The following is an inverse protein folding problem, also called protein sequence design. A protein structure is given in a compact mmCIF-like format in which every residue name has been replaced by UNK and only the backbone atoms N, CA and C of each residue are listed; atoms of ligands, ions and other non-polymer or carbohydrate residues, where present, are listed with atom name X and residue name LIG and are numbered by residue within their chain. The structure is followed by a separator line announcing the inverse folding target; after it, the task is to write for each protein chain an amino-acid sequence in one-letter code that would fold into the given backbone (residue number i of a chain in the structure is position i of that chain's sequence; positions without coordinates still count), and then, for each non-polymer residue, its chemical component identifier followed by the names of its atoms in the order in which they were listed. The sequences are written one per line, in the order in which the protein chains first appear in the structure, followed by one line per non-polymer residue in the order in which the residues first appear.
data_IF_620969345149
#
_entry.id   IF_620969345149
#
_cell.length_a   1.000
_cell.length_b   1.000
_cell.length_c   1.000
_cell.angle_alpha   90.00
_cell.angle_beta   90.00
_cell.angle_gamma   90.00
#
_symmetry.space_group_name_H-M   'P 1'
#
loop_
_entity.id
_entity.type
_entity.pdbx_description
1 polymer ?
2 polymer ?
3 polymer ?
4 non-polymer ?
5 non-polymer ?
6 water ?
#
loop_
_entity_poly.entity_id
_entity_poly.type
_entity_poly.pdbx_seq_one_letter_code
_entity_poly.pdbx_strand_id
2 'polydeoxyribonucleotide' '(DG)(DG)(DG)(DT)(DT)(DT)(DC)(DC)(DA)(DC)(DT)(DT)(DA)(DT)(DT)(DC)(DA)(DT)(DC)(DC)(DT)(DT)(DT)(DT)(DA)(DG)' ?
3 'polydeoxyribonucleotide' '(DC)(DC)(DT)(DA)(DA)(DA)(DA)(DG)(DG)(DA)(DT)(DG)(DA)(DA)(DT)(DA)(DA)(DG)(DT)(DG)(DG)(DA)(DA)(DA)(DC)(DC)' ?
#
# COMPACT_ATOMS: atom_id res chain seq x y z
N UNK A 7 -19.24 5.96 -3.27
CA UNK A 7 -18.77 6.29 -1.93
C UNK A 7 -17.32 6.75 -1.93
N UNK A 8 -17.09 8.04 -1.65
CA UNK A 8 -15.77 8.61 -1.77
C UNK A 8 -14.86 8.15 -0.63
N UNK A 9 -13.55 8.27 -0.86
CA UNK A 9 -12.53 7.91 0.11
C UNK A 9 -11.87 9.18 0.62
N UNK A 10 -11.63 9.22 1.93
CA UNK A 10 -10.94 10.36 2.50
C UNK A 10 -9.58 10.55 1.83
N UNK A 11 -9.20 11.78 1.50
CA UNK A 11 -7.97 11.98 0.72
C UNK A 11 -6.73 11.41 1.40
N UNK A 12 -6.61 11.59 2.72
CA UNK A 12 -5.43 11.08 3.41
C UNK A 12 -5.43 9.55 3.43
N UNK A 13 -6.59 8.93 3.66
CA UNK A 13 -6.66 7.48 3.60
C UNK A 13 -6.22 7.00 2.22
N UNK A 14 -6.74 7.64 1.17
CA UNK A 14 -6.34 7.28 -0.19
C UNK A 14 -4.83 7.34 -0.37
N UNK A 15 -4.21 8.45 0.08
CA UNK A 15 -2.77 8.57 -0.05
C UNK A 15 -2.05 7.47 0.73
N UNK A 16 -2.60 7.07 1.88
CA UNK A 16 -2.03 5.95 2.60
C UNK A 16 -2.12 4.66 1.81
N UNK A 17 -3.32 4.36 1.28
CA UNK A 17 -3.47 3.18 0.43
C UNK A 17 -2.64 3.28 -0.84
N UNK A 18 -2.24 4.49 -1.26
CA UNK A 18 -1.40 4.58 -2.45
C UNK A 18 0.06 4.28 -2.11
N UNK A 19 0.55 4.75 -0.96
CA UNK A 19 1.89 4.39 -0.52
C UNK A 19 2.06 2.88 -0.47
N UNK A 20 1.00 2.14 -0.16
CA UNK A 20 1.07 0.69 0.01
C UNK A 20 0.84 -0.05 -1.31
N UNK A 21 -0.26 0.27 -2.00
CA UNK A 21 -0.69 -0.48 -3.16
C UNK A 21 -0.42 0.22 -4.49
N UNK A 22 -0.27 1.54 -4.52
CA UNK A 22 -0.21 2.27 -5.77
C UNK A 22 1.10 2.08 -6.52
N UNK A 23 1.13 2.59 -7.74
CA UNK A 23 2.33 2.50 -8.56
C UNK A 23 2.25 3.52 -9.69
N UNK A 24 3.42 4.01 -10.10
CA UNK A 24 3.50 4.91 -11.24
C UNK A 24 4.13 4.20 -12.43
N UNK A 25 3.74 4.62 -13.63
CA UNK A 25 4.21 3.97 -14.84
C UNK A 25 4.59 4.99 -15.89
N UNK A 26 5.68 4.70 -16.58
CA UNK A 26 6.19 5.54 -17.67
C UNK A 26 6.61 4.60 -18.79
N UNK A 27 5.74 4.46 -19.78
CA UNK A 27 6.01 3.59 -20.92
C UNK A 27 6.71 4.40 -22.02
N UNK A 28 7.80 3.85 -22.53
CA UNK A 28 8.55 4.45 -23.63
C UNK A 28 8.71 3.35 -24.68
N UNK A 29 7.70 3.21 -25.55
CA UNK A 29 7.61 2.08 -26.46
C UNK A 29 8.15 2.44 -27.83
N UNK A 30 8.75 1.45 -28.49
CA UNK A 30 9.21 1.61 -29.87
C UNK A 30 8.01 1.51 -30.80
N UNK A 31 7.72 2.59 -31.53
CA UNK A 31 6.56 2.66 -32.42
C UNK A 31 7.01 3.19 -33.78
N UNK A 32 7.08 2.31 -34.78
CA UNK A 32 7.52 2.74 -36.10
C UNK A 32 6.62 3.81 -36.69
N UNK A 33 5.33 3.78 -36.35
CA UNK A 33 4.39 4.79 -36.81
C UNK A 33 4.56 6.12 -36.09
N UNK A 34 5.47 6.21 -35.12
CA UNK A 34 5.70 7.43 -34.37
C UNK A 34 6.75 8.30 -35.06
N UNK A 35 6.65 9.61 -34.83
CA UNK A 35 7.51 10.54 -35.54
C UNK A 35 8.94 10.54 -35.00
N UNK A 36 9.11 10.22 -33.70
CA UNK A 36 10.44 10.06 -33.13
C UNK A 36 10.81 8.59 -32.94
N UNK A 37 10.03 7.68 -33.49
CA UNK A 37 10.27 6.26 -33.33
C UNK A 37 9.76 5.67 -32.03
N UNK A 38 9.43 6.51 -31.05
CA UNK A 38 8.94 6.07 -29.75
C UNK A 38 7.66 6.82 -29.41
N UNK A 39 6.73 6.12 -28.76
CA UNK A 39 5.54 6.72 -28.18
C UNK A 39 5.50 6.43 -26.69
N UNK A 40 4.98 7.37 -25.91
CA UNK A 40 5.02 7.29 -24.46
C UNK A 40 3.61 7.16 -23.88
N UNK A 41 3.57 6.68 -22.64
CA UNK A 41 2.34 6.60 -21.87
C UNK A 41 2.69 6.75 -20.39
N UNK A 42 2.00 7.66 -19.73
CA UNK A 42 2.26 8.01 -18.35
C UNK A 42 1.00 7.84 -17.54
N UNK A 43 1.12 7.24 -16.36
CA UNK A 43 -0.07 7.05 -15.56
C UNK A 43 0.27 6.57 -14.17
N UNK A 44 -0.78 6.12 -13.48
CA UNK A 44 -0.71 5.64 -12.11
C UNK A 44 -1.75 4.55 -11.93
N UNK A 45 -1.37 3.41 -11.36
CA UNK A 45 -2.27 2.27 -11.31
C UNK A 45 -2.24 1.62 -9.94
N UNK A 46 -3.33 0.91 -9.63
CA UNK A 46 -3.44 0.05 -8.45
C UNK A 46 -4.06 -1.27 -8.88
N UNK A 47 -3.48 -2.38 -8.42
CA UNK A 47 -3.93 -3.72 -8.78
C UNK A 47 -4.19 -4.51 -7.50
N UNK A 48 -5.45 -4.82 -7.23
CA UNK A 48 -5.84 -5.59 -6.07
C UNK A 48 -6.48 -6.91 -6.50
N UNK A 49 -6.69 -7.80 -5.53
CA UNK A 49 -7.49 -8.99 -5.74
C UNK A 49 -8.89 -8.59 -6.18
N UNK A 50 -9.61 -9.51 -6.81
CA UNK A 50 -10.94 -9.17 -7.30
C UNK A 50 -11.88 -8.79 -6.16
N UNK A 51 -11.64 -9.30 -4.95
CA UNK A 51 -12.57 -9.02 -3.86
C UNK A 51 -12.55 -7.55 -3.46
N UNK A 52 -11.41 -6.87 -3.62
CA UNK A 52 -11.30 -5.45 -3.31
C UNK A 52 -11.52 -4.56 -4.54
N UNK A 53 -12.32 -5.04 -5.50
CA UNK A 53 -12.70 -4.19 -6.62
C UNK A 53 -13.49 -2.97 -6.13
N UNK A 54 -14.30 -3.14 -5.10
CA UNK A 54 -15.09 -2.02 -4.60
C UNK A 54 -14.21 -0.85 -4.20
N UNK A 55 -12.95 -1.11 -3.82
CA UNK A 55 -12.03 -0.04 -3.47
C UNK A 55 -11.64 0.77 -4.71
N UNK A 56 -11.29 0.06 -5.79
CA UNK A 56 -10.93 0.75 -7.03
C UNK A 56 -12.09 1.58 -7.55
N UNK A 57 -13.33 1.07 -7.41
CA UNK A 57 -14.48 1.85 -7.86
C UNK A 57 -14.69 3.06 -6.97
N UNK A 58 -14.56 2.90 -5.65
CA UNK A 58 -14.67 4.05 -4.74
C UNK A 58 -13.60 5.08 -5.05
N UNK A 59 -12.37 4.64 -5.32
CA UNK A 59 -11.32 5.56 -5.72
C UNK A 59 -11.70 6.27 -7.01
N UNK A 60 -12.22 5.52 -7.98
CA UNK A 60 -12.63 6.12 -9.24
C UNK A 60 -13.70 7.19 -9.03
N UNK A 61 -14.66 6.92 -8.15
CA UNK A 61 -15.70 7.92 -7.88
C UNK A 61 -15.12 9.14 -7.17
N UNK A 62 -14.03 8.96 -6.43
CA UNK A 62 -13.42 10.07 -5.69
C UNK A 62 -12.62 10.99 -6.61
N UNK A 63 -11.78 10.41 -7.46
CA UNK A 63 -10.99 11.22 -8.37
C UNK A 63 -11.73 11.57 -9.65
N UNK A 64 -12.75 10.79 -10.02
CA UNK A 64 -13.49 10.96 -11.26
C UNK A 64 -12.63 10.63 -12.48
N UNK A 65 -11.56 9.85 -12.31
CA UNK A 65 -10.65 9.53 -13.39
C UNK A 65 -10.33 8.04 -13.36
N UNK A 66 -9.62 7.58 -14.39
CA UNK A 66 -9.13 6.22 -14.45
C UNK A 66 -10.14 5.26 -15.08
N UNK A 67 -9.61 4.12 -15.53
CA UNK A 67 -10.41 3.05 -16.11
C UNK A 67 -10.07 1.76 -15.36
N UNK A 68 -11.04 0.85 -15.32
CA UNK A 68 -10.90 -0.39 -14.57
C UNK A 68 -10.99 -1.56 -15.54
N UNK A 69 -10.00 -2.44 -15.49
CA UNK A 69 -9.98 -3.67 -16.27
C UNK A 69 -9.46 -4.80 -15.40
N UNK A 70 -9.71 -6.03 -15.83
CA UNK A 70 -9.26 -7.18 -15.08
C UNK A 70 -7.78 -7.46 -15.36
N UNK A 71 -7.13 -8.08 -14.39
CA UNK A 71 -5.73 -8.52 -14.49
C UNK A 71 -5.73 -10.01 -14.15
N UNK A 72 -5.81 -10.84 -15.18
CA UNK A 72 -6.00 -12.25 -14.94
C UNK A 72 -7.40 -12.53 -14.41
N UNK A 73 -7.59 -13.77 -13.96
CA UNK A 73 -8.88 -14.20 -13.45
C UNK A 73 -9.12 -13.77 -12.00
N UNK A 74 -8.07 -13.40 -11.27
CA UNK A 74 -8.16 -13.15 -9.83
C UNK A 74 -7.79 -11.73 -9.43
N UNK A 75 -7.61 -10.83 -10.39
CA UNK A 75 -7.17 -9.48 -10.09
C UNK A 75 -7.94 -8.49 -10.94
N UNK A 76 -7.89 -7.24 -10.52
CA UNK A 76 -8.48 -6.13 -11.26
C UNK A 76 -7.63 -4.90 -11.01
N UNK A 77 -7.59 -4.00 -11.99
CA UNK A 77 -6.71 -2.84 -11.95
C UNK A 77 -7.52 -1.56 -12.12
N UNK A 78 -6.98 -0.48 -11.56
CA UNK A 78 -7.42 0.87 -11.86
C UNK A 78 -6.26 1.58 -12.54
N UNK A 79 -6.41 1.90 -13.83
CA UNK A 79 -5.35 2.54 -14.60
C UNK A 79 -5.80 3.95 -14.97
N UNK A 80 -4.98 4.94 -14.59
CA UNK A 80 -5.21 6.34 -14.94
C UNK A 80 -4.10 6.73 -15.89
N UNK A 81 -4.40 6.74 -17.19
CA UNK A 81 -3.42 7.02 -18.23
C UNK A 81 -3.77 8.24 -19.07
N UNK A 82 -5.06 8.52 -19.29
CA UNK A 82 -5.52 9.75 -19.93
C UNK A 82 -4.73 10.94 -19.42
N UNK A 83 -3.95 11.56 -20.31
CA UNK A 83 -2.98 12.55 -19.86
C UNK A 83 -3.64 13.66 -19.04
N UNK A 84 -4.71 14.27 -19.57
CA UNK A 84 -5.35 15.35 -18.84
C UNK A 84 -5.81 14.90 -17.45
N UNK A 85 -6.21 13.63 -17.32
CA UNK A 85 -6.59 13.11 -16.00
C UNK A 85 -5.39 13.00 -15.07
N UNK A 86 -4.17 12.97 -15.61
CA UNK A 86 -3.00 12.93 -14.73
C UNK A 86 -2.87 14.20 -13.89
N UNK A 87 -3.61 15.26 -14.24
CA UNK A 87 -3.55 16.47 -13.44
C UNK A 87 -4.25 16.27 -12.10
N UNK A 88 -5.30 15.45 -12.06
CA UNK A 88 -5.95 15.13 -10.79
C UNK A 88 -4.96 14.45 -9.86
N UNK A 89 -4.30 13.39 -10.35
CA UNK A 89 -3.28 12.69 -9.56
C UNK A 89 -2.31 13.68 -8.95
N UNK A 90 -1.79 14.61 -9.76
CA UNK A 90 -0.73 15.49 -9.27
C UNK A 90 -1.28 16.44 -8.21
N UNK A 91 -2.45 17.03 -8.46
CA UNK A 91 -3.04 17.93 -7.48
C UNK A 91 -3.24 17.22 -6.15
N UNK A 92 -3.89 16.04 -6.17
CA UNK A 92 -4.10 15.29 -4.95
C UNK A 92 -2.79 15.04 -4.22
N UNK A 93 -1.82 14.44 -4.92
CA UNK A 93 -0.54 14.09 -4.29
C UNK A 93 0.28 15.30 -3.90
N UNK A 94 -0.05 16.49 -4.42
CA UNK A 94 0.65 17.69 -3.96
C UNK A 94 0.10 18.17 -2.64
N UNK A 95 -1.21 18.02 -2.42
CA UNK A 95 -1.81 18.41 -1.14
C UNK A 95 -1.68 17.32 -0.08
N UNK A 96 -1.71 16.04 -0.48
CA UNK A 96 -1.58 14.92 0.44
C UNK A 96 -0.41 14.04 -0.02
N UNK A 97 0.81 14.51 0.14
CA UNK A 97 1.97 13.81 -0.43
C UNK A 97 2.14 12.41 0.14
N UNK A 98 2.97 11.63 -0.55
CA UNK A 98 3.37 10.32 -0.09
C UNK A 98 4.55 10.43 0.87
N UNK A 99 4.77 9.36 1.63
CA UNK A 99 5.90 9.32 2.56
C UNK A 99 6.73 8.06 2.40
N UNK A 100 6.26 7.04 1.67
CA UNK A 100 7.09 5.90 1.37
C UNK A 100 8.22 6.33 0.42
N UNK A 101 9.12 5.39 0.12
CA UNK A 101 10.07 5.66 -0.94
C UNK A 101 9.39 5.87 -2.28
N UNK A 102 8.08 5.61 -2.38
CA UNK A 102 7.36 5.87 -3.62
C UNK A 102 7.24 7.36 -3.92
N UNK A 103 7.45 8.22 -2.93
CA UNK A 103 7.49 9.65 -3.22
C UNK A 103 8.59 9.96 -4.23
N UNK A 104 9.71 9.22 -4.17
CA UNK A 104 10.72 9.36 -5.20
C UNK A 104 10.22 8.96 -6.57
N UNK A 105 9.29 8.01 -6.63
CA UNK A 105 8.70 7.63 -7.90
C UNK A 105 7.70 8.67 -8.36
N UNK A 106 6.89 9.20 -7.45
CA UNK A 106 5.96 10.26 -7.80
C UNK A 106 6.68 11.49 -8.31
N UNK A 107 7.83 11.84 -7.71
CA UNK A 107 8.62 12.95 -8.22
C UNK A 107 8.94 12.74 -9.70
N UNK A 108 9.59 11.61 -10.01
CA UNK A 108 9.92 11.29 -11.40
C UNK A 108 8.68 11.32 -12.29
N UNK A 109 7.54 10.93 -11.73
CA UNK A 109 6.28 11.01 -12.46
C UNK A 109 5.99 12.43 -12.90
N UNK A 110 6.05 13.38 -11.95
CA UNK A 110 5.81 14.77 -12.32
C UNK A 110 6.78 15.24 -13.39
N UNK A 111 8.06 14.86 -13.27
CA UNK A 111 9.06 15.27 -14.25
C UNK A 111 8.69 14.78 -15.65
N UNK A 112 8.37 13.49 -15.78
CA UNK A 112 7.89 12.99 -17.06
C UNK A 112 6.64 13.74 -17.50
N UNK A 113 5.77 14.11 -16.55
CA UNK A 113 4.57 14.85 -16.92
C UNK A 113 4.93 16.18 -17.58
N UNK A 114 5.95 16.87 -17.08
CA UNK A 114 6.28 18.18 -17.63
C UNK A 114 6.74 18.09 -19.08
N UNK A 115 7.64 17.13 -19.37
CA UNK A 115 8.15 17.01 -20.73
C UNK A 115 7.01 16.73 -21.71
N UNK A 116 5.97 16.02 -21.27
CA UNK A 116 4.88 15.72 -22.18
C UNK A 116 3.87 16.85 -22.25
N UNK A 117 3.72 17.63 -21.17
CA UNK A 117 2.83 18.78 -21.24
C UNK A 117 3.34 19.82 -22.21
N UNK A 118 4.65 19.91 -22.40
CA UNK A 118 5.26 20.79 -23.38
C UNK A 118 5.37 20.15 -24.76
N UNK A 119 4.74 19.00 -24.96
CA UNK A 119 4.84 18.22 -26.20
C UNK A 119 6.27 17.83 -26.54
N UNK A 120 7.16 17.83 -25.54
CA UNK A 120 8.57 17.54 -25.76
C UNK A 120 8.83 16.06 -26.03
N UNK A 121 7.90 15.18 -25.67
CA UNK A 121 8.04 13.76 -25.97
C UNK A 121 7.93 13.46 -27.46
N UNK A 122 7.65 14.47 -28.27
CA UNK A 122 7.58 14.33 -29.72
C UNK A 122 8.89 14.71 -30.39
N UNK A 123 9.92 15.04 -29.62
CA UNK A 123 11.24 15.38 -30.15
C UNK A 123 12.27 14.38 -29.64
N UNK A 124 13.40 14.31 -30.36
CA UNK A 124 14.44 13.34 -29.99
C UNK A 124 14.96 13.61 -28.57
N UNK A 125 15.03 14.87 -28.17
CA UNK A 125 15.51 15.20 -26.83
C UNK A 125 14.49 14.79 -25.77
N UNK A 126 13.21 15.12 -25.97
CA UNK A 126 12.19 14.72 -25.02
C UNK A 126 12.24 13.24 -24.69
N UNK A 127 12.32 12.39 -25.73
CA UNK A 127 12.43 10.96 -25.49
C UNK A 127 13.71 10.65 -24.71
N UNK A 128 14.82 11.29 -25.08
CA UNK A 128 16.05 11.11 -24.32
C UNK A 128 15.86 11.55 -22.87
N UNK A 129 15.16 12.66 -22.66
CA UNK A 129 14.89 13.12 -21.30
C UNK A 129 14.00 12.14 -20.54
N UNK A 130 13.06 11.51 -21.23
CA UNK A 130 12.20 10.52 -20.58
C UNK A 130 12.97 9.25 -20.22
N UNK A 131 13.94 8.86 -21.05
CA UNK A 131 14.77 7.72 -20.71
C UNK A 131 15.55 8.01 -19.43
N UNK A 132 16.02 9.25 -19.29
CA UNK A 132 16.72 9.63 -18.07
C UNK A 132 15.78 9.56 -16.87
N UNK A 133 14.51 9.94 -17.06
CA UNK A 133 13.53 9.90 -15.98
C UNK A 133 13.21 8.45 -15.61
N UNK A 134 13.11 7.57 -16.60
CA UNK A 134 12.68 6.21 -16.36
C UNK A 134 13.77 5.35 -15.74
N UNK A 135 15.03 5.61 -16.07
CA UNK A 135 16.11 4.78 -15.55
C UNK A 135 16.08 4.71 -14.03
N UNK A 136 15.76 5.82 -13.36
CA UNK A 136 15.70 5.91 -11.91
C UNK A 136 14.29 5.70 -11.36
N UNK A 137 13.35 5.25 -12.20
CA UNK A 137 11.95 5.08 -11.82
C UNK A 137 11.63 3.60 -11.67
N UNK A 138 11.18 3.21 -10.49
CA UNK A 138 10.82 1.82 -10.20
C UNK A 138 12.02 0.93 -10.52
N UNK A 139 11.91 0.00 -11.46
CA UNK A 139 12.95 -0.94 -11.82
C UNK A 139 13.84 -0.44 -12.95
N UNK A 140 13.76 0.85 -13.28
CA UNK A 140 14.64 1.45 -14.27
C UNK A 140 14.38 0.96 -15.69
N UNK A 141 15.22 1.44 -16.59
CA UNK A 141 15.13 1.09 -18.00
C UNK A 141 15.25 -0.42 -18.20
N UNK A 142 14.73 -0.88 -19.33
CA UNK A 142 14.71 -2.30 -19.64
C UNK A 142 15.98 -2.77 -20.34
N UNK A 143 17.14 -2.23 -19.95
CA UNK A 143 18.42 -2.62 -20.55
C UNK A 143 18.43 -2.32 -22.03
N UNK A 144 17.56 -3.00 -22.79
CA UNK A 144 17.48 -2.75 -24.23
C UNK A 144 17.27 -1.28 -24.53
N UNK A 145 16.48 -0.59 -23.70
CA UNK A 145 16.40 0.86 -23.82
C UNK A 145 17.76 1.50 -23.58
N UNK A 146 18.57 0.90 -22.69
CA UNK A 146 19.95 1.33 -22.55
C UNK A 146 20.80 0.88 -23.73
N UNK A 147 20.48 -0.29 -24.30
CA UNK A 147 21.10 -0.71 -25.55
C UNK A 147 20.78 0.25 -26.70
N UNK A 148 19.67 0.99 -26.61
CA UNK A 148 19.31 1.99 -27.60
C UNK A 148 19.50 3.41 -27.10
N UNK A 149 19.83 3.61 -25.83
CA UNK A 149 20.10 4.92 -25.27
C UNK A 149 21.25 4.85 -24.27
N UNK A 150 22.40 4.29 -24.66
CA UNK A 150 23.49 4.11 -23.68
C UNK A 150 24.05 5.42 -23.16
N UNK A 151 23.90 6.51 -23.91
CA UNK A 151 24.43 7.81 -23.49
C UNK A 151 23.71 8.32 -22.24
N UNK A 157 19.04 7.64 -7.45
CA UNK A 157 18.36 7.37 -6.19
C UNK A 157 17.85 8.66 -5.54
N UNK A 158 18.34 8.94 -4.32
CA UNK A 158 17.89 10.06 -3.50
C UNK A 158 16.75 9.59 -2.58
N UNK A 159 17.11 9.10 -1.40
CA UNK A 159 16.16 8.45 -0.51
C UNK A 159 15.18 9.46 0.09
N UNK A 160 13.99 8.98 0.43
CA UNK A 160 12.96 9.77 1.08
C UNK A 160 12.99 9.45 2.57
N UNK A 161 12.75 10.48 3.41
CA UNK A 161 12.63 10.22 4.85
C UNK A 161 11.64 11.22 5.44
N UNK A 162 10.36 10.89 5.30
CA UNK A 162 9.28 11.62 5.97
C UNK A 162 8.68 10.74 7.06
N UNK A 163 7.82 11.35 7.87
CA UNK A 163 7.14 10.64 8.92
C UNK A 163 5.64 10.67 8.67
N UNK A 164 4.92 9.79 9.36
CA UNK A 164 3.48 9.66 9.14
C UNK A 164 2.81 11.00 9.38
N UNK A 165 2.01 11.51 8.43
CA UNK A 165 1.38 12.82 8.66
C UNK A 165 0.23 12.76 9.66
N UNK A 166 -0.44 11.62 9.79
CA UNK A 166 -1.62 11.52 10.64
C UNK A 166 -2.17 10.11 10.61
N UNK A 167 -3.20 9.85 11.41
CA UNK A 167 -3.74 8.49 11.48
C UNK A 167 -4.51 8.12 10.21
N UNK A 168 -5.25 9.07 9.64
CA UNK A 168 -5.98 8.76 8.40
C UNK A 168 -5.07 8.23 7.32
N UNK A 169 -3.79 8.64 7.33
CA UNK A 169 -2.83 8.02 6.43
C UNK A 169 -2.55 6.58 6.86
N UNK A 170 -2.23 6.38 8.15
CA UNK A 170 -2.01 5.01 8.62
C UNK A 170 -3.18 4.11 8.31
N UNK A 171 -4.40 4.64 8.31
CA UNK A 171 -5.57 3.82 8.01
C UNK A 171 -5.48 3.27 6.59
N UNK A 172 -5.26 4.15 5.61
CA UNK A 172 -5.12 3.68 4.25
C UNK A 172 -3.92 2.77 4.05
N UNK A 173 -2.79 3.11 4.68
CA UNK A 173 -1.60 2.28 4.54
C UNK A 173 -1.81 0.92 5.20
N UNK A 174 -2.35 0.92 6.42
CA UNK A 174 -2.67 -0.33 7.11
C UNK A 174 -3.77 -1.10 6.38
N UNK A 175 -4.63 -0.41 5.62
CA UNK A 175 -5.62 -1.11 4.82
C UNK A 175 -4.98 -1.91 3.69
N UNK A 176 -3.70 -1.65 3.39
CA UNK A 176 -3.00 -2.34 2.33
C UNK A 176 -1.98 -3.32 2.86
N UNK A 177 -1.08 -2.85 3.72
CA UNK A 177 -0.02 -3.69 4.26
C UNK A 177 -0.40 -4.34 5.59
N UNK A 178 -1.59 -4.05 6.12
CA UNK A 178 -1.93 -4.46 7.46
C UNK A 178 -2.32 -5.92 7.57
N UNK A 179 -2.15 -6.46 8.77
CA UNK A 179 -2.55 -7.82 9.08
C UNK A 179 -3.10 -7.88 10.50
N UNK A 180 -4.26 -8.52 10.67
CA UNK A 180 -4.90 -8.64 11.98
C UNK A 180 -5.00 -10.11 12.35
N UNK A 181 -4.01 -10.60 13.10
CA UNK A 181 -3.82 -12.01 13.35
C UNK A 181 -4.30 -12.39 14.75
N UNK A 182 -5.10 -13.44 14.82
CA UNK A 182 -5.41 -14.13 16.07
C UNK A 182 -4.45 -15.31 16.16
N UNK A 183 -3.48 -15.23 17.05
CA UNK A 183 -2.42 -16.24 17.12
C UNK A 183 -2.73 -17.21 18.24
N UNK A 184 -3.04 -18.45 17.88
CA UNK A 184 -3.28 -19.52 18.85
C UNK A 184 -1.96 -20.25 19.10
N UNK A 185 -1.51 -20.25 20.35
CA UNK A 185 -0.22 -20.81 20.72
C UNK A 185 -0.43 -22.02 21.60
N UNK A 186 0.37 -23.07 21.35
CA UNK A 186 0.35 -24.28 22.19
C UNK A 186 1.18 -23.99 23.43
N UNK A 187 0.51 -23.71 24.54
CA UNK A 187 1.17 -23.30 25.77
C UNK A 187 0.91 -24.32 26.88
N UNK A 188 1.55 -24.09 28.02
CA UNK A 188 1.41 -24.94 29.21
C UNK A 188 0.22 -24.54 30.08
N UNK A 189 -0.56 -23.54 29.68
CA UNK A 189 -1.75 -23.17 30.43
C UNK A 189 -2.73 -24.36 30.47
N UNK A 190 -3.78 -24.19 31.29
CA UNK A 190 -4.74 -25.28 31.48
C UNK A 190 -5.30 -25.78 30.15
N UNK A 191 -5.64 -24.87 29.24
CA UNK A 191 -6.18 -25.22 27.94
C UNK A 191 -5.09 -25.49 26.89
N UNK A 192 -3.82 -25.29 27.24
CA UNK A 192 -2.73 -25.60 26.32
C UNK A 192 -2.75 -24.76 25.05
N UNK A 193 -3.62 -23.75 25.00
CA UNK A 193 -3.73 -22.85 23.85
C UNK A 193 -3.85 -21.43 24.38
N UNK A 194 -2.79 -20.64 24.23
CA UNK A 194 -2.80 -19.22 24.56
C UNK A 194 -3.31 -18.41 23.38
N UNK A 195 -4.19 -17.45 23.67
CA UNK A 195 -4.75 -16.56 22.66
C UNK A 195 -3.95 -15.25 22.66
N UNK A 196 -3.31 -14.95 21.53
CA UNK A 196 -2.48 -13.75 21.38
C UNK A 196 -2.92 -12.97 20.16
N UNK A 197 -3.61 -11.85 20.37
CA UNK A 197 -3.88 -10.95 19.26
C UNK A 197 -2.59 -10.29 18.79
N UNK A 198 -2.44 -10.18 17.48
CA UNK A 198 -1.23 -9.62 16.88
C UNK A 198 -1.65 -8.65 15.79
N UNK A 199 -1.19 -7.41 15.91
CA UNK A 199 -1.32 -6.43 14.85
C UNK A 199 0.02 -6.30 14.12
N UNK A 200 -0.03 -6.25 12.80
CA UNK A 200 1.18 -6.26 12.00
C UNK A 200 1.08 -5.31 10.83
N UNK A 201 2.24 -4.78 10.44
CA UNK A 201 2.42 -4.00 9.22
C UNK A 201 3.74 -4.44 8.60
N UNK A 202 3.68 -4.89 7.35
CA UNK A 202 4.85 -5.42 6.66
C UNK A 202 5.31 -4.41 5.61
N UNK A 203 6.63 -4.28 5.45
CA UNK A 203 7.19 -3.33 4.50
C UNK A 203 8.64 -3.68 4.21
N UNK A 204 9.05 -3.49 2.96
CA UNK A 204 10.43 -3.74 2.57
C UNK A 204 11.38 -2.87 3.39
N UNK A 205 12.61 -3.37 3.57
CA UNK A 205 13.56 -2.67 4.42
C UNK A 205 14.01 -1.33 3.85
N UNK A 206 13.59 -1.01 2.61
CA UNK A 206 13.91 0.30 2.04
C UNK A 206 13.33 1.45 2.86
N UNK A 207 12.26 1.19 3.63
CA UNK A 207 11.68 2.20 4.51
C UNK A 207 11.77 1.77 5.96
N UNK A 208 12.95 1.31 6.39
CA UNK A 208 13.14 0.96 7.80
C UNK A 208 12.89 2.15 8.71
N UNK A 209 13.25 3.35 8.26
CA UNK A 209 13.00 4.55 9.07
C UNK A 209 11.51 4.68 9.38
N UNK A 210 10.68 4.77 8.33
CA UNK A 210 9.25 4.93 8.53
C UNK A 210 8.69 3.85 9.45
N UNK A 211 9.15 2.61 9.30
CA UNK A 211 8.65 1.52 10.14
C UNK A 211 8.98 1.77 11.61
N UNK A 212 10.24 2.13 11.90
CA UNK A 212 10.56 2.55 13.25
C UNK A 212 9.72 3.73 13.67
N UNK A 213 9.43 4.64 12.73
CA UNK A 213 8.55 5.76 13.03
C UNK A 213 7.22 5.28 13.61
N UNK A 214 6.80 4.07 13.27
CA UNK A 214 5.52 3.56 13.76
C UNK A 214 5.57 3.32 15.27
N UNK A 215 6.71 2.82 15.77
CA UNK A 215 6.85 2.56 17.20
C UNK A 215 6.53 3.81 18.01
N UNK A 216 7.21 4.91 17.70
CA UNK A 216 6.98 6.15 18.43
C UNK A 216 5.62 6.75 18.11
N UNK A 217 5.23 6.77 16.83
CA UNK A 217 4.00 7.46 16.47
C UNK A 217 2.79 6.83 17.15
N UNK A 218 2.81 5.52 17.37
CA UNK A 218 1.69 4.85 18.02
C UNK A 218 1.95 4.57 19.50
N UNK A 219 3.19 4.66 19.95
CA UNK A 219 3.49 4.43 21.34
C UNK A 219 3.49 2.98 21.78
N UNK A 220 3.90 2.07 20.90
CA UNK A 220 3.95 0.65 21.22
C UNK A 220 4.55 -0.13 20.06
N UNK A 221 4.56 -1.45 20.17
CA UNK A 221 5.04 -2.29 19.12
C UNK A 221 6.55 -2.39 19.05
N UNK A 222 7.00 -3.08 18.02
CA UNK A 222 8.42 -3.34 17.76
C UNK A 222 8.53 -3.86 16.33
N UNK A 223 9.78 -4.08 15.89
CA UNK A 223 10.04 -4.54 14.53
C UNK A 223 10.79 -5.86 14.59
N UNK A 224 10.20 -6.90 14.02
CA UNK A 224 10.83 -8.21 13.89
C UNK A 224 11.41 -8.34 12.49
N UNK A 225 12.74 -8.45 12.41
CA UNK A 225 13.39 -8.53 11.12
C UNK A 225 12.87 -9.74 10.34
N UNK A 226 12.50 -9.52 9.08
CA UNK A 226 12.02 -10.57 8.21
C UNK A 226 12.97 -10.72 7.01
N UNK A 227 13.09 -11.95 6.52
CA UNK A 227 13.95 -12.23 5.38
C UNK A 227 13.54 -13.55 4.75
N UNK A 228 13.87 -13.69 3.47
CA UNK A 228 13.54 -14.90 2.71
C UNK A 228 14.63 -15.12 1.66
N UNK A 229 15.53 -16.05 1.92
CA UNK A 229 16.60 -16.37 0.98
C UNK A 229 17.38 -15.12 0.61
N UNK A 230 17.07 -14.55 -0.56
CA UNK A 230 17.78 -13.37 -1.04
C UNK A 230 17.13 -12.07 -0.60
N UNK A 231 15.83 -12.06 -0.33
CA UNK A 231 15.11 -10.84 -0.06
C UNK A 231 15.04 -10.56 1.44
N UNK A 232 14.63 -9.34 1.79
CA UNK A 232 14.51 -8.95 3.18
C UNK A 232 13.46 -7.86 3.31
N UNK A 233 12.72 -7.90 4.42
CA UNK A 233 11.73 -6.88 4.72
C UNK A 233 11.62 -6.75 6.24
N UNK A 234 10.68 -5.93 6.69
CA UNK A 234 10.45 -5.73 8.12
C UNK A 234 8.99 -6.00 8.45
N UNK A 235 8.75 -6.30 9.72
CA UNK A 235 7.40 -6.54 10.21
C UNK A 235 7.23 -5.78 11.52
N UNK A 236 6.39 -4.74 11.51
CA UNK A 236 6.05 -4.03 12.74
C UNK A 236 4.89 -4.75 13.41
N UNK A 237 5.09 -5.17 14.67
CA UNK A 237 4.10 -5.95 15.37
C UNK A 237 3.77 -5.34 16.73
N UNK A 238 2.56 -5.65 17.21
CA UNK A 238 2.11 -5.24 18.54
C UNK A 238 1.39 -6.42 19.17
N UNK A 239 1.93 -6.91 20.29
CA UNK A 239 1.42 -8.11 20.94
C UNK A 239 0.79 -7.86 22.30
N UNK A 240 1.29 -6.88 23.07
CA UNK A 240 0.73 -6.56 24.37
C UNK A 240 -0.74 -6.18 24.25
N UNK A 241 -1.63 -7.01 24.80
CA UNK A 241 -3.05 -6.79 24.64
C UNK A 241 -3.45 -5.38 25.07
N UNK A 242 -2.84 -4.86 26.13
CA UNK A 242 -3.18 -3.52 26.59
C UNK A 242 -2.95 -2.49 25.49
N UNK A 243 -1.80 -2.55 24.81
CA UNK A 243 -1.56 -1.64 23.69
C UNK A 243 -2.56 -1.87 22.57
N UNK A 244 -2.90 -3.12 22.28
CA UNK A 244 -3.82 -3.41 21.19
C UNK A 244 -5.23 -2.97 21.56
N UNK A 245 -5.63 -3.18 22.81
CA UNK A 245 -6.99 -2.81 23.24
C UNK A 245 -7.11 -1.32 23.50
N UNK A 246 -6.03 -0.66 23.90
CA UNK A 246 -6.07 0.74 24.32
C UNK A 246 -5.50 1.70 23.28
N UNK A 247 -4.51 1.30 22.50
CA UNK A 247 -3.84 2.21 21.56
C UNK A 247 -4.12 1.89 20.11
N UNK A 248 -4.16 0.62 19.71
CA UNK A 248 -4.28 0.29 18.29
C UNK A 248 -5.74 0.23 17.87
N UNK A 249 -6.58 -0.49 18.62
CA UNK A 249 -8.00 -0.57 18.25
C UNK A 249 -8.64 0.79 18.14
N UNK A 250 -8.42 1.74 19.07
CA UNK A 250 -9.05 3.06 18.93
C UNK A 250 -8.62 3.83 17.68
N UNK A 251 -7.36 3.70 17.27
CA UNK A 251 -6.88 4.39 16.07
C UNK A 251 -7.72 4.01 14.85
N UNK A 252 -8.03 2.72 14.70
CA UNK A 252 -8.79 2.26 13.55
C UNK A 252 -10.29 2.20 13.82
N UNK A 253 -10.74 2.66 14.99
CA UNK A 253 -12.16 2.92 15.19
C UNK A 253 -12.53 4.32 14.75
N UNK A 254 -11.67 5.30 15.01
CA UNK A 254 -11.93 6.66 14.52
C UNK A 254 -11.54 6.82 13.07
N UNK A 255 -10.48 6.15 12.64
CA UNK A 255 -9.97 6.22 11.27
C UNK A 255 -10.32 4.91 10.58
N UNK A 256 -11.51 4.88 9.98
CA UNK A 256 -12.04 3.63 9.47
C UNK A 256 -11.16 3.07 8.35
N UNK A 257 -11.01 1.74 8.35
CA UNK A 257 -10.30 1.04 7.29
C UNK A 257 -11.21 0.87 6.08
N UNK A 258 -10.61 0.39 4.98
CA UNK A 258 -11.34 0.17 3.73
C UNK A 258 -11.00 -1.22 3.21
N UNK A 259 -11.91 -1.74 2.39
CA UNK A 259 -11.70 -3.03 1.74
C UNK A 259 -12.09 -4.20 2.62
N UNK A 260 -11.76 -5.39 2.14
CA UNK A 260 -12.08 -6.59 2.90
C UNK A 260 -11.41 -6.57 4.25
N UNK A 261 -10.21 -5.99 4.35
CA UNK A 261 -9.46 -6.03 5.59
C UNK A 261 -10.20 -5.36 6.75
N UNK A 262 -11.26 -4.59 6.48
CA UNK A 262 -12.06 -4.04 7.56
C UNK A 262 -12.80 -5.13 8.31
N UNK A 263 -13.43 -6.05 7.57
CA UNK A 263 -14.13 -7.16 8.20
C UNK A 263 -13.16 -7.99 9.04
N UNK A 264 -11.95 -8.22 8.52
CA UNK A 264 -10.93 -8.87 9.32
C UNK A 264 -10.67 -8.09 10.60
N UNK A 265 -10.56 -6.77 10.49
CA UNK A 265 -10.35 -5.94 11.68
C UNK A 265 -11.52 -6.04 12.66
N UNK A 266 -12.74 -6.08 12.15
CA UNK A 266 -13.90 -6.16 13.04
C UNK A 266 -13.89 -7.48 13.82
N UNK A 267 -13.81 -8.60 13.10
CA UNK A 267 -13.66 -9.89 13.77
C UNK A 267 -12.54 -9.84 14.79
N UNK A 268 -11.42 -9.23 14.42
CA UNK A 268 -10.30 -9.05 15.35
C UNK A 268 -10.78 -8.44 16.67
N UNK A 269 -11.50 -7.32 16.59
CA UNK A 269 -11.94 -6.64 17.80
C UNK A 269 -12.89 -7.51 18.60
N UNK A 270 -13.73 -8.31 17.91
CA UNK A 270 -14.62 -9.22 18.62
C UNK A 270 -13.83 -10.12 19.57
N UNK A 271 -12.74 -10.70 19.08
CA UNK A 271 -11.87 -11.50 19.95
C UNK A 271 -11.30 -10.64 21.06
N UNK A 272 -11.00 -9.37 20.75
CA UNK A 272 -10.41 -8.49 21.75
C UNK A 272 -11.38 -8.20 22.88
N UNK A 273 -12.66 -8.02 22.56
CA UNK A 273 -13.66 -7.86 23.61
C UNK A 273 -13.72 -9.09 24.50
N UNK A 274 -13.66 -10.28 23.89
CA UNK A 274 -13.67 -11.51 24.68
C UNK A 274 -12.42 -11.61 25.55
N UNK A 275 -11.27 -11.17 25.03
CA UNK A 275 -10.06 -11.18 25.83
C UNK A 275 -10.14 -10.17 26.97
N UNK A 276 -10.80 -9.04 26.73
CA UNK A 276 -11.01 -8.05 27.79
C UNK A 276 -11.88 -8.62 28.90
N UNK A 277 -12.90 -9.40 28.55
CA UNK A 277 -13.81 -9.99 29.51
C UNK A 277 -13.29 -11.30 30.10
N UNK A 278 -12.09 -11.73 29.72
CA UNK A 278 -11.45 -12.94 30.22
C UNK A 278 -12.12 -14.22 29.72
N UNK A 279 -13.02 -14.13 28.74
CA UNK A 279 -13.64 -15.32 28.19
C UNK A 279 -12.69 -16.13 27.31
N UNK A 280 -11.51 -15.61 26.99
CA UNK A 280 -10.55 -16.40 26.24
C UNK A 280 -9.96 -17.55 27.06
N UNK A 281 -10.26 -17.60 28.35
CA UNK A 281 -9.78 -18.68 29.20
C UNK A 281 -10.79 -19.81 29.33
N UNK A 282 -12.09 -19.49 29.23
CA UNK A 282 -13.13 -20.49 29.27
C UNK A 282 -13.10 -21.34 27.99
N UNK A 283 -13.78 -22.48 28.04
CA UNK A 283 -13.82 -23.36 26.87
C UNK A 283 -14.67 -22.76 25.77
N UNK A 284 -15.87 -22.29 26.10
CA UNK A 284 -16.74 -21.70 25.10
C UNK A 284 -16.08 -20.50 24.42
N UNK A 285 -15.34 -19.71 25.20
CA UNK A 285 -14.56 -18.62 24.64
C UNK A 285 -13.60 -19.12 23.58
N UNK A 286 -12.71 -20.04 23.97
CA UNK A 286 -11.76 -20.58 22.99
C UNK A 286 -12.48 -21.13 21.76
N UNK A 287 -13.71 -21.65 21.91
CA UNK A 287 -14.46 -22.09 20.74
C UNK A 287 -14.79 -20.90 19.84
N UNK A 288 -15.40 -19.86 20.41
CA UNK A 288 -15.78 -18.70 19.61
C UNK A 288 -14.57 -18.07 18.93
N UNK A 289 -13.49 -17.84 19.70
CA UNK A 289 -12.27 -17.29 19.13
C UNK A 289 -11.81 -18.15 17.96
N UNK A 290 -11.65 -19.46 18.19
CA UNK A 290 -11.26 -20.34 17.10
C UNK A 290 -12.29 -20.32 15.97
N UNK A 291 -13.54 -19.96 16.29
CA UNK A 291 -14.58 -19.80 15.28
C UNK A 291 -14.29 -18.58 14.41
N UNK A 292 -14.15 -17.41 15.04
CA UNK A 292 -13.87 -16.19 14.31
C UNK A 292 -12.61 -16.33 13.46
N UNK A 293 -11.56 -16.92 14.03
CA UNK A 293 -10.30 -17.05 13.31
C UNK A 293 -10.49 -17.76 11.97
N UNK A 294 -11.12 -18.94 11.99
CA UNK A 294 -11.26 -19.71 10.76
C UNK A 294 -12.07 -18.99 9.70
N UNK A 295 -12.89 -18.01 10.08
CA UNK A 295 -13.77 -17.30 9.16
C UNK A 295 -13.20 -15.99 8.67
N UNK A 296 -12.02 -15.58 9.14
CA UNK A 296 -11.40 -14.32 8.73
C UNK A 296 -10.14 -14.61 7.93
N UNK A 297 -9.60 -13.56 7.34
CA UNK A 297 -8.36 -13.64 6.55
C UNK A 297 -8.59 -14.63 5.41
N UNK A 298 -7.64 -15.51 5.12
CA UNK A 298 -7.79 -16.39 3.96
C UNK A 298 -8.98 -17.32 4.06
N UNK A 299 -9.58 -17.47 5.24
CA UNK A 299 -10.76 -18.29 5.39
C UNK A 299 -12.08 -17.55 5.28
N UNK A 300 -12.07 -16.30 4.83
CA UNK A 300 -13.31 -15.52 4.78
C UNK A 300 -14.17 -15.93 3.59
X LIG D 1 -3.06 -5.44 0.57
X LIG E 1 3.95 -1.87 -0.67
X LIG F 1 13.91 7.18 -5.96
X LIG F 1 15.19 7.32 -6.57
X LIG F 1 13.13 6.06 -6.65
X LIG F 1 11.79 6.05 -6.13
X LIG F 1 14.02 6.96 -4.89
X LIG F 1 13.36 8.12 -6.05
X LIG F 1 15.61 8.13 -6.25
X LIG F 1 13.11 6.21 -7.73
X LIG F 1 13.60 5.10 -6.45
X LIG F 1 11.30 5.32 -6.53
X LIG G 1 0.21 -11.02 0.40
#
# INVERSE_FOLDING_TARGET
MASSRRESINPWILTGFADAEGSFLLRIRNNNKSSVGYSTELGFQITLHNKDKSILENIQSTWKVGVIANSGDNAVSLKVTRFEDLKVIIDHFEKYPLITQKLGDYKLFKQAFSVMENKEHLKENGIKELVRIKAKLNWGLTDELKKAFPENISKERSLINKNIPNFKWLAGFTSGEGHFAVNLIKSKSKLGVQVQLVFGITQHIKDKNLMNSLITYLGCGYIIERNKSEFSWLDFRVTKFSDINDKIIPVFQENTLIGVKLEDFEDWCKVAKLIEEKKHLTESGLDEIKKIKLNMNKGR
CA CA
CA CA
EDO C1 O1 C2 O2 H11 H12 HO1 H21 H22 HO2
CA CA
#
